data_IF_643105918368
#
_entry.id   IF_643105918368
#
_cell.length_a   1.000
_cell.length_b   1.000
_cell.length_c   1.000
_cell.angle_alpha   90.00
_cell.angle_beta   90.00
_cell.angle_gamma   90.00
#
_symmetry.space_group_name_H-M   'P 1'
#
loop_
_entity.id
_entity.type
_entity.pdbx_description
1 polymer ?
#
# COMPACT_ATOMS: atom_id res chain seq x y z
N UNK A 1 23.08 20.90 -31.53
CA UNK A 1 21.54 21.41 -30.66
C UNK A 1 21.17 20.08 -29.92
N UNK A 2 21.35 20.27 -28.76
CA UNK A 2 21.02 19.60 -27.95
C UNK A 2 19.93 19.89 -27.44
N UNK A 3 18.57 18.79 -27.65
CA UNK A 3 17.54 18.78 -27.39
C UNK A 3 17.36 18.25 -25.68
N UNK A 4 17.04 18.95 -24.79
CA UNK A 4 16.72 18.99 -23.57
C UNK A 4 15.42 18.16 -23.09
N UNK A 5 15.72 16.56 -23.27
CA UNK A 5 14.02 15.91 -22.67
C UNK A 5 13.69 16.34 -21.42
N UNK A 6 12.94 17.01 -21.03
CA UNK A 6 11.76 17.56 -20.28
C UNK A 6 11.42 16.55 -19.67
N UNK A 7 11.80 15.43 -18.82
CA UNK A 7 10.70 14.81 -18.29
C UNK A 7 10.20 15.13 -17.23
N UNK A 8 8.41 15.35 -17.87
CA UNK A 8 7.71 15.75 -16.88
C UNK A 8 7.40 14.64 -16.04
N UNK A 9 7.98 14.85 -14.79
CA UNK A 9 7.47 13.87 -13.76
C UNK A 9 6.10 14.42 -13.36
N UNK A 10 5.14 13.96 -13.63
CA UNK A 10 3.73 13.74 -13.67
C UNK A 10 4.12 13.52 -11.80
N UNK A 11 3.42 14.83 -11.44
CA UNK A 11 3.11 14.84 -9.74
C UNK A 11 1.57 14.91 -9.52
N UNK A 12 1.43 13.50 -8.42
CA UNK A 12 -0.22 13.48 -8.40
C UNK A 12 -1.06 14.70 -8.42
N UNK A 13 -1.83 15.09 -8.70
CA UNK A 13 -2.58 16.10 -9.13
C UNK A 13 -3.64 15.94 -7.61
N UNK A 14 -3.21 16.64 -6.49
CA UNK A 14 -4.15 17.42 -5.37
C UNK A 14 -4.80 17.65 -5.42
N UNK A 15 -6.19 17.38 -4.35
CA UNK A 15 -7.52 17.71 -4.68
C UNK A 15 -7.66 19.20 -4.01
N UNK A 16 -7.46 20.21 -4.66
CA UNK A 16 -7.48 21.66 -4.26
C UNK A 16 -8.53 21.97 -2.88
N UNK A 17 -9.36 21.68 -2.75
CA UNK A 17 -10.50 21.45 -1.41
C UNK A 17 -10.11 20.62 -0.14
N UNK A 18 -9.19 20.00 -0.55
CA UNK A 18 -8.13 19.60 0.66
C UNK A 18 -7.75 20.56 1.83
N UNK A 19 -8.29 20.76 2.87
CA UNK A 19 -7.97 21.80 4.26
C UNK A 19 -6.43 21.81 4.20
N UNK A 20 -5.95 23.13 4.39
CA UNK A 20 -4.50 23.20 4.69
C UNK A 20 -4.21 22.80 6.26
N UNK A 21 -2.86 22.93 6.78
CA UNK A 21 -2.92 22.28 7.83
C UNK A 21 -2.17 23.66 8.38
N UNK A 22 -3.12 24.34 9.46
CA UNK A 22 -2.72 25.31 10.79
C UNK A 22 -2.53 24.82 11.94
N UNK A 23 -1.05 24.92 12.02
CA UNK A 23 -0.22 24.60 13.69
C UNK A 23 -1.22 25.28 14.24
N UNK A 24 -1.35 24.62 15.92
CA UNK A 24 -1.83 24.62 17.23
C UNK A 24 -0.76 24.57 17.90
N UNK A 25 -0.98 25.65 19.14
CA UNK A 25 -0.39 25.26 20.56
C UNK A 25 -0.50 24.24 21.07
N UNK A 26 0.90 24.26 22.20
CA UNK A 26 0.78 23.08 22.87
C UNK A 26 0.76 21.45 22.67
N UNK A 27 1.16 21.23 21.65
CA UNK A 27 0.96 19.71 21.34
C UNK A 27 2.91 19.58 21.02
N UNK A 28 2.59 18.54 22.19
CA UNK A 28 4.13 17.42 22.63
C UNK A 28 3.35 16.40 23.12
N UNK A 29 4.84 15.40 22.96
CA UNK A 29 4.35 14.00 23.76
C UNK A 29 4.85 12.89 22.54
N UNK A 30 5.18 11.94 22.86
CA UNK A 30 5.45 10.37 22.03
C UNK A 30 4.66 10.06 21.10
N UNK A 31 4.62 9.71 20.29
CA UNK A 31 4.12 8.93 18.90
C UNK A 31 4.68 7.73 18.55
N UNK A 32 4.04 6.46 18.36
CA UNK A 32 4.33 5.67 18.16
C UNK A 32 3.68 5.00 17.41
N UNK A 33 4.26 4.24 15.87
CA UNK A 33 3.14 3.75 14.69
C UNK A 33 3.85 2.19 14.43
N UNK A 34 3.38 1.42 14.50
CA UNK A 34 3.71 -0.08 14.30
C UNK A 34 2.76 -0.43 13.20
N UNK A 35 3.20 -0.95 12.46
CA UNK A 35 2.34 -1.85 10.98
C UNK A 35 3.22 -2.09 9.64
N UNK A 36 2.58 -1.80 8.60
CA UNK A 36 3.13 -1.83 7.17
C UNK A 36 4.38 -1.45 6.48
N UNK A 37 5.39 -2.23 6.06
CA UNK A 37 6.00 -1.75 5.28
C UNK A 37 5.83 -0.99 4.00
N UNK A 38 4.78 -1.79 3.35
CA UNK A 38 4.13 -0.59 2.39
C UNK A 38 4.27 0.76 2.74
N UNK A 39 3.42 1.61 3.83
CA UNK A 39 3.27 2.59 4.16
C UNK A 39 4.71 3.29 5.12
N UNK A 40 5.72 2.32 5.01
CA UNK A 40 6.93 2.76 5.73
C UNK A 40 7.83 4.48 4.94
N UNK A 41 7.35 4.92 3.94
CA UNK A 41 8.25 5.83 3.70
C UNK A 41 7.13 7.08 3.46
N UNK A 42 5.44 6.53 3.49
CA UNK A 42 4.99 8.24 3.68
C UNK A 42 4.31 7.88 5.11
N UNK A 43 4.67 6.85 6.26
CA UNK A 43 4.76 7.29 7.28
C UNK A 43 6.48 7.79 8.39
N UNK A 44 6.80 7.92 7.31
CA UNK A 44 8.19 8.18 8.12
C UNK A 44 8.27 9.76 7.48
N UNK A 45 7.35 10.57 6.11
CA UNK A 45 7.54 11.74 5.61
C UNK A 45 6.44 12.62 6.35
N UNK A 46 5.38 11.98 7.08
CA UNK A 46 4.56 12.14 7.77
C UNK A 46 4.66 12.63 9.13
N UNK A 47 5.91 12.17 9.88
CA UNK A 47 6.25 11.88 10.96
C UNK A 47 7.36 13.09 11.22
N UNK A 48 8.24 12.78 10.04
CA UNK A 48 9.17 14.38 10.37
C UNK A 48 9.09 15.37 9.56
N UNK A 49 7.87 15.83 9.06
CA UNK A 49 6.99 17.16 8.94
C UNK A 49 6.28 17.52 9.96
N UNK A 50 5.53 16.29 10.77
CA UNK A 50 4.60 16.53 11.97
C UNK A 50 5.70 17.21 13.49
N UNK A 51 6.84 16.29 13.03
CA UNK A 51 8.05 17.18 14.10
C UNK A 51 8.37 18.52 14.06
N UNK A 52 8.47 18.64 12.58
CA UNK A 52 8.66 19.99 12.31
C UNK A 52 8.35 21.00 12.30
N UNK A 53 6.72 21.09 12.49
CA UNK A 53 6.02 21.59 13.23
C UNK A 53 5.91 21.62 14.97
N UNK A 54 6.06 20.55 15.43
CA UNK A 54 6.20 20.19 16.84
C UNK A 54 7.15 19.43 17.07
N UNK A 55 8.67 20.67 17.50
CA UNK A 55 10.03 19.85 17.95
C UNK A 55 9.46 19.24 19.44
N UNK A 56 8.41 19.55 20.29
CA UNK A 56 8.39 18.38 21.53
C UNK A 56 8.11 17.31 21.38
N UNK A 57 7.77 16.83 20.02
CA UNK A 57 6.96 15.55 19.77
C UNK A 57 7.94 14.42 19.48
N UNK A 58 8.19 13.91 20.12
CA UNK A 58 8.91 12.24 19.82
C UNK A 58 8.10 11.49 19.40
N UNK A 59 8.47 10.95 18.11
CA UNK A 59 7.74 9.87 17.00
C UNK A 59 8.72 8.91 16.60
N UNK A 60 8.12 7.79 17.06
CA UNK A 60 8.50 6.54 15.60
C UNK A 60 8.39 5.95 15.11
N UNK A 61 8.47 5.04 14.34
CA UNK A 61 8.02 4.08 13.09
C UNK A 61 8.91 2.58 13.02
N UNK A 62 7.63 1.77 13.39
CA UNK A 62 8.25 0.55 13.21
C UNK A 62 7.91 -0.24 12.01
N UNK A 63 7.96 -0.51 11.21
CA UNK A 63 7.33 -0.83 9.73
C UNK A 63 7.74 -2.50 9.37
N UNK A 64 7.33 -2.92 9.79
CA UNK A 64 7.50 -4.93 9.96
C UNK A 64 6.78 -5.48 9.44
N UNK A 65 5.15 -4.84 9.01
CA UNK A 65 4.44 -5.27 8.26
C UNK A 65 3.00 -5.35 8.89
N UNK A 66 1.90 -5.36 8.08
CA UNK A 66 0.71 -5.18 8.82
C UNK A 66 0.44 -6.24 9.79
N UNK A 67 0.48 -7.53 9.72
CA UNK A 67 0.21 -8.01 11.19
C UNK A 67 0.83 -7.25 12.31
N UNK A 68 1.53 -6.50 12.79
CA UNK A 68 1.97 -6.29 14.07
C UNK A 68 1.24 -5.22 14.26
N UNK A 69 0.26 -4.53 13.95
CA UNK A 69 -0.32 -3.20 14.04
C UNK A 69 -1.24 -3.56 14.86
N UNK A 70 -2.37 -5.07 14.32
CA UNK A 70 -2.80 -4.97 15.23
C UNK A 70 -3.14 -5.69 17.04
N UNK A 71 -2.02 -6.44 17.12
CA UNK A 71 -1.85 -6.70 19.13
C UNK A 71 -1.11 -5.30 19.52
N UNK A 72 -0.21 -4.13 18.42
CA UNK A 72 0.20 -3.35 19.26
C UNK A 72 -0.96 -2.26 19.40
N UNK A 73 -1.78 -1.91 18.59
CA UNK A 73 -3.24 -1.28 19.18
C UNK A 73 -4.02 -2.10 20.50
N UNK A 74 -4.05 -3.13 20.16
CA UNK A 74 -4.76 -4.05 21.01
C UNK A 74 -4.15 -3.70 22.75
N UNK A 75 -2.73 -4.06 22.72
CA UNK A 75 -1.75 -3.95 23.27
C UNK A 75 -1.75 -2.37 24.27
N UNK A 76 -2.21 -1.35 23.22
CA UNK A 76 -2.29 0.01 23.54
C UNK A 76 -0.79 0.45 23.50
N UNK A 77 0.42 -0.50 23.09
CA UNK A 77 1.75 0.14 22.80
C UNK A 77 1.97 1.23 21.49
N UNK A 78 0.92 1.09 20.75
CA UNK A 78 1.11 1.78 19.32
C UNK A 78 -0.30 2.87 19.12
N UNK A 79 -0.12 4.03 19.11
CA UNK A 79 -1.53 4.71 18.52
C UNK A 79 -2.08 4.80 17.16
N UNK A 80 -0.70 4.38 16.28
CA UNK A 80 -1.00 4.20 15.03
C UNK A 80 -0.44 2.86 14.35
N UNK A 81 -1.43 2.47 13.68
CA UNK A 81 -1.22 1.00 13.04
C UNK A 81 -1.63 0.82 11.53
N UNK A 82 -0.30 1.52 10.71
CA UNK A 82 -0.14 1.74 9.15
C UNK A 82 -0.84 -0.01 8.71
N UNK A 83 -1.43 -0.25 7.77
CA UNK A 83 -1.77 -1.34 7.21
C UNK A 83 -1.85 -1.16 5.41
N UNK A 84 -1.55 -2.23 4.63
CA UNK A 84 -1.70 -2.19 3.43
C UNK A 84 -2.87 -2.96 2.88
N UNK A 85 -3.85 -3.77 3.44
CA UNK A 85 -4.81 -4.97 3.87
C UNK A 85 -5.93 -3.96 5.03
N UNK A 86 -6.83 -4.69 5.20
CA UNK A 86 -8.22 -3.96 5.67
C UNK A 86 -7.29 -5.20 7.24
N UNK A 87 -7.89 -5.08 8.22
CA UNK A 87 -7.98 -6.29 9.75
C UNK A 87 -8.74 -7.14 9.30
N UNK A 88 -8.30 -8.31 9.44
CA UNK A 88 -8.83 -9.66 9.47
C UNK A 88 -9.92 -9.37 10.52
N UNK A 89 -11.28 -10.12 10.29
CA UNK A 89 -12.16 -10.62 11.06
C UNK A 89 -12.07 -11.34 12.45
N UNK A 90 -10.93 -11.82 12.92
CA UNK A 90 -9.90 -12.45 13.76
C UNK A 90 -9.76 -11.26 14.49
N UNK A 91 -8.53 -10.42 13.79
CA UNK A 91 -7.58 -9.23 14.81
C UNK A 91 -8.83 -8.19 15.18
N UNK A 92 -9.98 -7.67 14.68
CA UNK A 92 -11.13 -7.20 14.98
C UNK A 92 -11.30 -7.81 16.13
N UNK A 93 -11.67 -9.50 15.95
CA UNK A 93 -12.48 -9.55 17.43
C UNK A 93 -11.66 -9.42 18.46
N UNK A 94 -10.49 -9.87 18.81
CA UNK A 94 -9.12 -10.13 19.09
C UNK A 94 -9.02 -8.50 19.95
N UNK A 95 -8.95 -7.25 19.14
CA UNK A 95 -9.09 -6.20 19.96
C UNK A 95 -10.82 -5.38 20.57
N UNK A 96 -10.99 -6.18 19.99
CA UNK A 96 -13.20 -5.93 20.60
C UNK A 96 -13.10 -6.79 21.74
N UNK A 97 -12.88 -7.94 21.57
CA UNK A 97 -12.95 -8.44 23.18
C UNK A 97 -11.78 -7.79 24.26
N UNK A 98 -11.03 -6.71 24.01
CA UNK A 98 -9.87 -6.25 24.86
C UNK A 98 -10.45 -4.81 25.26
N UNK A 99 -11.02 -4.44 24.00
CA UNK A 99 -11.81 -2.62 24.49
C UNK A 99 -12.67 -2.55 24.56
N UNK A 100 -13.86 -3.54 24.25
CA UNK A 100 -14.93 -3.62 24.22
C UNK A 100 -15.54 -2.90 22.86
N UNK A 101 -15.03 -2.49 21.99
CA UNK A 101 -15.26 -1.51 21.00
C UNK A 101 -14.24 -1.54 19.58
N UNK A 102 -14.73 -1.72 18.32
CA UNK A 102 -14.39 -1.77 17.07
C UNK A 102 -12.63 -0.95 17.26
N UNK A 103 -11.66 -1.37 16.37
CA UNK A 103 -10.40 -0.58 16.40
C UNK A 103 -11.22 0.49 14.69
N UNK A 104 -10.74 1.53 15.10
CA UNK A 104 -11.33 2.56 14.07
C UNK A 104 -10.51 2.44 12.10
N UNK A 105 -10.68 2.12 11.41
CA UNK A 105 -10.22 2.36 10.57
C UNK A 105 -9.91 3.78 9.51
N UNK A 106 -9.35 4.13 9.47
CA UNK A 106 -9.15 5.30 8.48
C UNK A 106 -8.29 5.37 6.86
N UNK A 107 -9.09 5.40 5.85
CA UNK A 107 -8.45 5.22 4.43
C UNK A 107 -7.57 6.47 4.61
N UNK A 108 -6.02 6.34 4.22
CA UNK A 108 -5.33 7.46 4.39
C UNK A 108 -4.53 7.48 2.49
N UNK A 109 -4.58 6.54 1.83
CA UNK A 109 -3.52 6.84 0.87
C UNK A 109 -4.82 5.39 -0.39
N UNK A 110 -4.39 5.70 -1.35
CA UNK A 110 -5.19 4.87 -2.99
C UNK A 110 -3.64 4.49 -3.12
N UNK A 111 -3.67 3.08 -3.45
CA UNK A 111 -2.37 2.26 -4.04
C UNK A 111 -2.55 1.02 -4.73
N UNK A 112 -1.87 0.51 -5.50
CA UNK A 112 -2.22 -0.54 -6.23
C UNK A 112 -1.06 -1.72 -5.92
N UNK A 113 -1.40 -3.28 -5.69
CA UNK A 113 -0.57 -4.48 -5.82
C UNK A 113 -0.04 -4.19 -6.80
N UNK A 114 1.23 -3.91 -8.06
CA UNK A 114 1.71 -3.92 -9.51
C UNK A 114 2.46 -5.56 -9.34
N UNK A 115 2.29 -5.83 -10.26
CA UNK A 115 3.43 -7.45 -11.01
C UNK A 115 4.02 -6.49 -11.97
N UNK A 116 5.44 -7.09 -11.20
CA UNK A 116 6.59 -6.28 -11.64
C UNK A 116 7.44 -7.58 -12.43
N UNK A 117 8.35 -7.43 -13.83
CA UNK A 117 9.10 -7.43 -14.20
C UNK A 117 10.39 -6.84 -14.74
N UNK A 118 11.34 -7.36 -15.09
CA UNK A 118 12.78 -7.03 -15.70
C UNK A 118 12.08 -6.20 -16.52
N UNK A 119 12.76 -5.23 -17.07
CA UNK A 119 12.20 -3.82 -18.03
C UNK A 119 12.04 -4.34 -19.60
N UNK A 120 13.11 -5.21 -19.52
CA UNK A 120 13.68 -5.76 -20.84
C UNK A 120 12.94 -7.58 -20.85
N UNK A 121 11.67 -7.48 -20.40
CA UNK A 121 10.99 -8.84 -20.24
C UNK A 121 10.11 -8.89 -21.35
N UNK A 122 9.53 -9.65 -22.49
CA UNK A 122 8.59 -8.48 -23.74
C UNK A 122 7.24 -9.42 -23.12
N UNK A 123 6.66 -10.03 -21.88
CA UNK A 123 5.44 -10.25 -21.85
C UNK A 123 4.65 -9.14 -21.36
N UNK A 124 3.31 -9.00 -21.97
CA UNK A 124 2.46 -8.00 -22.51
C UNK A 124 1.38 -8.38 -21.43
N UNK A 125 1.17 -8.74 -20.33
CA UNK A 125 0.17 -8.67 -19.52
C UNK A 125 0.16 -9.70 -18.79
N UNK A 126 -0.56 -10.14 -18.15
CA UNK A 126 -1.23 -11.23 -17.42
C UNK A 126 -2.48 -11.10 -16.45
N UNK A 127 -3.50 -12.35 -16.74
CA UNK A 127 -4.51 -12.31 -16.08
C UNK A 127 -4.51 -13.26 -14.74
N UNK A 128 -5.44 -13.48 -13.84
CA UNK A 128 -5.57 -13.97 -12.46
C UNK A 128 -5.36 -15.19 -12.53
N UNK A 129 -6.24 -15.99 -13.59
CA UNK A 129 -5.89 -17.35 -13.72
C UNK A 129 -4.36 -17.58 -13.51
N UNK A 130 -3.58 -16.95 -14.68
CA UNK A 130 -1.97 -16.63 -14.95
C UNK A 130 -1.31 -16.07 -13.81
N UNK A 131 -1.83 -15.41 -12.62
CA UNK A 131 -0.96 -15.41 -11.57
C UNK A 131 -1.10 -16.19 -10.97
N UNK A 132 -2.41 -16.95 -10.66
CA UNK A 132 -2.96 -17.94 -9.42
C UNK A 132 -1.41 -19.42 -10.14
N UNK A 133 -1.59 -19.82 -11.68
CA UNK A 133 -0.55 -20.61 -11.93
C UNK A 133 0.93 -20.27 -11.70
N UNK A 134 1.39 -19.40 -11.59
CA UNK A 134 2.22 -18.71 -11.48
C UNK A 134 2.96 -18.86 -9.78
N UNK A 135 1.94 -18.43 -8.88
CA UNK A 135 2.38 -18.22 -7.66
C UNK A 135 1.80 -19.14 -6.39
N UNK A 136 0.63 -19.43 -6.85
CA UNK A 136 -0.11 -20.60 -6.31
C UNK A 136 0.14 -22.15 -6.25
N UNK A 137 0.22 -22.32 -5.35
CA UNK A 137 0.51 -24.24 -5.43
C UNK A 137 -0.93 -24.70 -5.35
N UNK A 138 -1.92 -24.08 -5.16
CA UNK A 138 -3.44 -24.79 -4.87
C UNK A 138 -4.28 -24.56 -6.05
N UNK A 139 -3.86 -24.00 -7.14
CA UNK A 139 -4.54 -23.16 -8.30
C UNK A 139 -6.34 -23.34 -7.89
N UNK A 140 -6.38 -22.20 -7.16
CA UNK A 140 -7.44 -21.74 -6.79
C UNK A 140 -8.84 -20.95 -7.73
N UNK A 141 -7.93 -20.14 -8.68
CA UNK A 141 -8.59 -19.27 -9.46
C UNK A 141 -8.64 -20.48 -10.88
N UNK A 142 -8.35 -21.74 -11.08
CA UNK A 142 -9.07 -22.12 -11.94
C UNK A 142 -7.90 -22.88 -12.94
N UNK A 143 -6.82 -22.43 -12.65
CA UNK A 143 -5.74 -22.59 -13.74
C UNK A 143 -5.19 -24.37 -13.53
N UNK A 144 -5.38 -25.30 -14.73
CA UNK A 144 -5.49 -26.82 -14.18
C UNK A 144 -3.54 -27.22 -14.03
N UNK A 145 -2.73 -25.97 -14.31
CA UNK A 145 -1.63 -27.00 -13.60
C UNK A 145 -0.36 -25.69 -13.51
N UNK A 146 0.56 -25.80 -12.69
CA UNK A 146 1.48 -24.57 -12.68
C UNK A 146 2.23 -23.85 -13.80
N UNK A 147 2.46 -22.85 -13.53
CA UNK A 147 3.11 -22.20 -14.77
C UNK A 147 4.33 -21.74 -13.64
N UNK A 148 5.56 -22.49 -14.81
CA UNK A 148 7.16 -22.20 -14.34
C UNK A 148 8.11 -21.63 -15.39
N UNK A 149 7.68 -22.14 -16.84
CA UNK A 149 8.93 -21.55 -17.81
C UNK A 149 7.96 -20.20 -18.36
N UNK A 150 8.72 -19.38 -19.26
CA UNK A 150 8.33 -18.08 -19.84
C UNK A 150 7.71 -18.50 -20.83
N UNK A 151 7.93 -19.86 -21.60
CA UNK A 151 7.45 -20.69 -22.99
C UNK A 151 5.79 -20.86 -22.68
N UNK A 152 5.26 -21.06 -21.26
CA UNK A 152 4.16 -21.64 -21.03
C UNK A 152 3.32 -20.60 -21.21
N UNK A 153 4.21 -18.86 -21.07
CA UNK A 153 3.16 -17.92 -21.34
C UNK A 153 3.50 -17.12 -22.49
N UNK A 154 3.74 -17.84 -23.78
CA UNK A 154 3.74 -17.99 -25.45
C UNK A 154 5.31 -16.87 -25.38
N UNK A 155 6.18 -16.96 -24.69
CA UNK A 155 7.47 -16.04 -24.89
C UNK A 155 8.40 -17.19 -25.91
N UNK A 156 8.59 -16.73 -27.01
CA UNK A 156 9.43 -17.56 -27.72
C UNK A 156 11.10 -17.34 -27.82
N UNK A 157 11.92 -18.22 -28.37
CA UNK A 157 13.47 -18.49 -28.42
C UNK A 157 13.96 -18.41 -26.98
N UNK A 158 15.36 -17.39 -26.71
CA UNK A 158 15.91 -17.24 -25.40
C UNK A 158 14.80 -17.30 -24.73
N UNK A 159 13.83 -16.97 -24.66
CA UNK A 159 12.34 -16.84 -23.19
C UNK A 159 12.17 -18.34 -22.62
N UNK A 160 11.92 -18.83 -24.05
CA UNK A 160 11.25 -20.11 -23.46
C UNK A 160 12.08 -21.11 -22.75
N UNK A 161 13.15 -21.41 -22.72
CA UNK A 161 13.97 -22.16 -21.69
C UNK A 161 14.14 -21.40 -20.22
N UNK A 162 13.60 -20.47 -20.04
CA UNK A 162 14.11 -19.58 -18.60
C UNK A 162 12.78 -20.02 -18.20
N UNK A 163 12.88 -20.50 -16.39
CA UNK A 163 12.47 -20.66 -15.48
C UNK A 163 11.97 -19.48 -14.83
N UNK A 164 10.60 -18.98 -14.52
CA UNK A 164 10.06 -17.75 -13.99
C UNK A 164 10.97 -17.57 -12.79
N UNK A 165 11.64 -16.69 -12.24
CA UNK A 165 12.41 -16.39 -10.98
C UNK A 165 10.93 -15.95 -10.18
N UNK A 166 10.65 -16.29 -8.56
CA UNK A 166 9.22 -15.57 -8.12
C UNK A 166 9.98 -14.84 -6.84
N UNK A 167 9.54 -13.62 -7.03
CA UNK A 167 9.80 -12.75 -5.65
C UNK A 167 8.44 -12.12 -4.87
N UNK A 168 7.98 -12.39 -3.58
CA UNK A 168 7.13 -11.82 -2.90
C UNK A 168 7.49 -11.72 -1.75
N UNK A 169 6.40 -11.15 -1.17
CA UNK A 169 6.35 -10.58 0.33
C UNK A 169 6.15 -12.07 1.12
N UNK A 170 7.07 -11.72 2.92
CA UNK A 170 6.83 -12.62 3.52
C UNK A 170 5.26 -12.45 4.52
N UNK A 171 4.57 -13.34 5.08
CA UNK A 171 3.35 -13.66 5.44
C UNK A 171 2.71 -12.69 6.41
N UNK A 172 3.73 -12.29 7.10
CA UNK A 172 3.74 -10.76 8.01
C UNK A 172 3.06 -9.43 7.32
N UNK A 173 3.65 -9.52 6.03
CA UNK A 173 3.14 -8.73 5.07
C UNK A 173 1.51 -7.86 4.50
N UNK A 174 0.70 -6.95 4.34
CA UNK A 174 -0.43 -6.94 4.16
C UNK A 174 -0.62 -7.18 2.54
N UNK A 175 0.59 -6.83 1.90
CA UNK A 175 0.61 -6.77 0.28
C UNK A 175 0.58 -8.27 0.33
N UNK A 176 0.99 -9.32 0.89
CA UNK A 176 1.30 -10.35 0.75
C UNK A 176 -0.47 -11.36 1.75
N UNK A 177 -1.07 -10.70 1.90
CA UNK A 177 -2.72 -11.15 2.34
C UNK A 177 -3.41 -10.76 1.42
N UNK A 178 -3.14 -9.22 0.94
CA UNK A 178 -3.94 -8.72 0.21
C UNK A 178 -3.49 -9.66 -1.25
N UNK A 179 -2.56 -9.92 -1.86
CA UNK A 179 -2.09 -10.53 -3.38
C UNK A 179 -3.06 -11.97 -2.90
N UNK A 180 -2.29 -12.64 -2.12
CA UNK A 180 -3.22 -13.97 -1.17
C UNK A 180 -4.83 -13.67 -1.94
N UNK A 181 -5.73 -12.94 -1.15
CA UNK A 181 -6.78 -13.45 -1.51
C UNK A 181 -7.99 -13.01 -2.41
N UNK A 182 -6.91 -11.61 -3.61
CA UNK A 182 -7.45 -11.37 -4.25
C UNK A 182 -6.64 -11.49 -5.71
N UNK A 183 -5.88 -12.27 -5.91
CA UNK A 183 -4.78 -12.57 -6.85
C UNK A 183 -4.74 -14.14 -7.65
N UNK A 184 -5.03 -14.54 -5.79
CA UNK A 184 -4.81 -16.55 -5.58
C UNK A 184 -5.73 -16.87 -5.30
N UNK A 185 -7.11 -16.20 -5.18
CA UNK A 185 -8.33 -16.98 -4.75
C UNK A 185 -8.21 -17.57 -3.46
N UNK A 186 -7.27 -17.36 -2.57
CA UNK A 186 -6.98 -17.49 -1.54
C UNK A 186 -6.26 -18.72 -1.35
N UNK A 187 -5.70 -19.21 -2.37
CA UNK A 187 -4.53 -20.43 -2.84
C UNK A 187 -3.21 -19.64 -1.66
N UNK A 188 -3.02 -20.98 -1.83
CA UNK A 188 -1.66 -20.99 -1.26
C UNK A 188 -0.27 -20.87 -1.63
N UNK A 189 0.87 -19.55 -1.56
CA UNK A 189 1.85 -19.77 -2.39
C UNK A 189 2.82 -21.00 -2.90
N UNK A 190 3.50 -21.22 -3.50
CA UNK A 190 4.43 -22.28 -4.53
C UNK A 190 5.35 -21.71 -3.35
N UNK A 191 6.41 -23.18 -2.84
CA UNK A 191 7.91 -22.86 -2.01
C UNK A 191 9.07 -22.19 -2.63
N UNK A 192 8.54 -22.13 -4.02
CA UNK A 192 9.56 -21.17 -4.82
C UNK A 192 9.57 -20.10 -5.09
N UNK A 193 8.76 -19.51 -4.07
CA UNK A 193 8.55 -17.69 -4.12
C UNK A 193 9.35 -17.42 -2.74
N UNK A 194 10.66 -16.68 -3.32
CA UNK A 194 10.94 -15.92 -2.50
C UNK A 194 11.03 -15.16 -1.81
N UNK A 195 10.83 -15.20 -0.88
CA UNK A 195 10.16 -14.01 0.16
C UNK A 195 11.38 -12.91 0.50
N UNK A 196 10.25 -11.51 0.38
CA UNK A 196 10.75 -10.57 0.90
C UNK A 196 10.62 -10.06 2.23
N UNK A 197 11.32 -9.27 2.80
CA UNK A 197 10.71 -8.86 4.48
C UNK A 197 10.39 -7.37 3.38
N UNK A 198 10.79 -6.65 2.72
CA UNK A 198 10.46 -5.36 2.52
C UNK A 198 9.39 -4.88 0.93
N UNK A 199 9.24 -4.14 0.48
CA UNK A 199 8.52 -3.88 -0.51
C UNK A 199 9.38 -3.12 -1.70
N UNK A 200 10.70 -2.56 -1.02
CA UNK A 200 11.84 -2.01 -1.99
C UNK A 200 12.64 -3.74 -2.28
N UNK A 201 13.14 -4.04 -1.42
CA UNK A 201 13.55 -5.03 -1.69
C UNK A 201 13.15 -6.40 -3.19
N UNK A 202 11.54 -6.50 -2.74
CA UNK A 202 10.88 -7.09 -4.15
C UNK A 202 11.23 -6.61 -5.76
N UNK A 203 11.00 -5.24 -5.39
CA UNK A 203 11.22 -4.63 -6.79
C UNK A 203 12.73 -4.33 -7.29
N UNK A 204 13.69 -4.77 -6.06
CA UNK A 204 15.11 -4.53 -6.61
C UNK A 204 15.54 -5.50 -7.30
N UNK A 205 15.19 -6.68 -6.33
CA UNK A 205 15.37 -8.28 -7.15
C UNK A 205 14.94 -8.43 -8.31
N UNK A 206 13.53 -8.07 -8.76
CA UNK A 206 13.49 -8.38 -9.76
C UNK A 206 14.11 -7.19 -11.10
N UNK A 207 14.62 -6.12 -10.98
CA UNK A 207 15.20 -5.07 -11.54
C UNK A 207 17.07 -6.04 -11.75
N UNK A 208 17.27 -7.06 -10.82
CA UNK A 208 18.30 -7.11 -10.84
C UNK A 208 18.69 -8.67 -12.01
N UNK A 209 17.60 -9.37 -12.36
CA UNK A 209 17.51 -10.41 -13.21
C UNK A 209 16.81 -10.44 -14.38
N UNK A 210 16.94 -10.71 -15.57
CA UNK A 210 16.03 -10.66 -16.59
C UNK A 210 14.78 -11.64 -16.73
N UNK A 211 14.82 -13.09 -16.27
CA UNK A 211 13.83 -13.63 -16.15
C UNK A 211 13.03 -13.95 -14.14
N UNK A 212 12.90 -12.74 -13.87
CA UNK A 212 12.25 -12.52 -12.62
C UNK A 212 10.68 -12.42 -12.48
N UNK A 213 10.23 -12.29 -11.63
CA UNK A 213 8.62 -11.81 -11.84
C UNK A 213 8.22 -11.61 -10.01
N UNK A 214 7.66 -10.84 -9.98
CA UNK A 214 7.21 -10.30 -8.70
C UNK A 214 6.07 -9.29 -8.48
N UNK A 215 5.36 -8.99 -6.99
CA UNK A 215 4.60 -8.49 -6.93
C UNK A 215 4.40 -7.14 -5.40
N UNK A 216 4.50 -6.12 -5.52
CA UNK A 216 5.12 -4.67 -4.72
C UNK A 216 3.93 -3.80 -4.44
N UNK A 217 3.81 -3.29 -3.91
CA UNK A 217 2.96 -1.56 -4.27
C UNK A 217 3.57 -1.05 -4.91
N UNK A 218 2.55 -0.30 -5.98
CA UNK A 218 3.33 0.51 -7.30
C UNK A 218 4.15 1.54 -6.96
N UNK A 219 4.00 2.06 -5.86
CA UNK A 219 4.88 3.39 -5.42
C UNK A 219 6.55 2.66 -5.64
N UNK A 220 6.52 1.53 -5.31
CA UNK A 220 8.39 1.08 -5.37
C UNK A 220 8.85 0.93 -6.77
N UNK A 221 7.88 1.31 -7.31
CA UNK A 221 9.06 1.41 -8.99
C UNK A 221 9.82 2.05 -9.26
N UNK A 222 11.13 1.31 -9.46
CA UNK A 222 12.17 1.90 -10.80
C UNK A 222 12.58 1.88 -11.53
N UNK A 223 13.81 2.39 -12.25
CA UNK A 223 14.13 2.36 -13.78
C UNK A 223 14.63 1.02 -14.56
N UNK A 224 14.81 0.43 -13.69
CA UNK A 224 14.79 -1.48 -13.67
C UNK A 224 14.16 -1.99 -14.29
N UNK A 225 13.06 -1.62 -13.71
CA UNK A 225 11.71 -2.65 -13.65
C UNK A 225 10.37 -2.01 -14.62
N UNK A 226 9.45 -3.05 -15.07
CA UNK A 226 7.98 -2.23 -15.70
C UNK A 226 6.93 -3.02 -15.06
N UNK A 227 6.01 -2.11 -14.65
CA UNK A 227 4.88 -2.82 -14.42
C UNK A 227 4.19 -3.52 -15.64
N UNK A 228 3.45 -4.85 -14.79
CA UNK A 228 2.53 -5.36 -16.41
C UNK A 228 1.10 -5.12 -16.09
N UNK A 229 0.40 -4.31 -17.08
CA UNK A 229 -1.25 -4.85 -17.06
C UNK A 229 -1.87 -5.97 -16.87
N UNK A 230 -2.81 -5.83 -15.93
CA UNK A 230 -3.12 -7.08 -15.39
C UNK A 230 -4.92 -7.30 -16.03
N UNK A 231 -5.40 -8.52 -16.94
CA UNK A 231 -6.66 -9.17 -16.55
C UNK A 231 -7.30 -9.78 -15.74
N UNK A 232 -8.61 -9.56 -15.37
CA UNK A 232 -9.04 -10.57 -14.58
C UNK A 232 -10.06 -11.62 -15.43
N UNK A 233 -9.97 -11.65 -16.46
CA UNK A 233 -10.49 -12.94 -17.34
C UNK A 233 -9.94 -12.25 -18.74
N UNK A 234 -9.62 -13.37 -19.03
CA UNK A 234 -8.92 -13.44 -20.61
C UNK A 234 -7.93 -12.67 -20.72
N UNK A 235 -7.73 -11.66 -22.09
CA UNK A 235 -6.79 -10.59 -22.43
C UNK A 235 -6.81 -9.48 -22.64
N UNK A 236 -7.88 -8.88 -21.74
CA UNK A 236 -8.52 -7.17 -21.70
C UNK A 236 -8.03 -6.90 -20.31
N UNK A 237 -6.44 -6.59 -20.72
CA UNK A 237 -5.09 -5.93 -19.89
C UNK A 237 -5.46 -4.52 -19.70
N UNK A 238 -5.79 -4.64 -18.21
CA UNK A 238 -5.62 -2.71 -17.59
C UNK A 238 -4.42 -2.57 -16.88
N UNK A 239 -3.91 -1.31 -17.58
CA UNK A 239 -2.53 -0.50 -17.36
C UNK A 239 -2.51 -0.07 -15.75
N UNK A 240 -1.70 -0.26 -15.39
CA UNK A 240 -1.85 0.35 -13.82
C UNK A 240 -1.61 1.99 -13.63
N UNK A 241 -2.26 2.51 -14.40
CA UNK A 241 -2.33 4.16 -15.02
C UNK A 241 -3.18 4.74 -13.27
N UNK A 242 -2.59 5.78 -13.17
CA UNK A 242 -3.40 6.77 -12.08
C UNK A 242 -5.09 6.78 -12.38
N UNK A 243 -5.83 6.85 -13.76
CA UNK A 243 -6.76 6.70 -14.00
C UNK A 243 -7.77 5.66 -13.63
N UNK A 244 -6.78 4.28 -14.14
CA UNK A 244 -7.35 3.21 -13.64
C UNK A 244 -7.51 2.41 -12.18
N UNK A 245 -6.57 3.53 -11.44
CA UNK A 245 -6.32 2.91 -9.99
C UNK A 245 -7.30 3.68 -9.07
N UNK A 246 -7.46 4.92 -9.52
CA UNK A 246 -8.66 5.75 -8.62
C UNK A 246 -9.34 5.54 -9.18
N UNK A 247 -10.26 5.07 -10.61
CA UNK A 247 -11.63 4.19 -10.83
C UNK A 247 -11.85 3.08 -10.70
N UNK A 248 -10.81 2.13 -9.85
CA UNK A 248 -10.87 0.76 -9.46
C UNK A 248 -10.70 0.17 -10.63
N UNK A 249 -11.06 0.47 -12.06
CA UNK A 249 -10.24 -0.20 -13.09
C UNK A 249 -9.43 -1.39 -13.24
N UNK A 250 -8.41 -0.57 -12.63
CA UNK A 250 -6.88 -1.86 -12.57
C UNK A 250 -7.51 -2.75 -11.08
N UNK A 251 -7.19 -3.80 -11.54
CA UNK A 251 -7.77 -5.49 -10.45
C UNK A 251 -7.19 -5.29 -9.13
N UNK A 252 -6.10 -4.77 -8.78
CA UNK A 252 -5.63 -4.91 -7.60
C UNK A 252 -5.52 -3.57 -7.13
N UNK A 253 -6.65 -2.48 -7.20
CA UNK A 253 -6.23 -1.59 -6.86
C UNK A 253 -6.77 -1.33 -5.55
N UNK A 254 -6.60 -0.73 -4.34
CA UNK A 254 -6.49 -0.66 -2.84
C UNK A 254 -6.64 0.52 -2.06
N UNK A 255 -7.43 0.72 -0.82
CA UNK A 255 -6.95 1.81 0.44
C UNK A 255 -5.84 0.82 1.00
N UNK A 256 -4.89 2.43 1.22
CA UNK A 256 -3.88 1.94 2.63
C UNK A 256 -4.72 2.76 3.58
N UNK A 257 -4.38 1.85 4.87
CA UNK A 257 -5.35 2.22 5.86
C UNK A 257 -4.16 2.86 7.31
N UNK A 258 -4.54 3.70 8.27
CA UNK A 258 -4.10 3.84 9.11
C UNK A 258 -5.32 3.32 10.47
N UNK A 259 -5.02 2.27 11.29
CA UNK A 259 -5.71 1.82 12.58
C UNK A 259 -5.26 2.83 13.84
N UNK A 260 -6.58 3.49 14.01
CA UNK A 260 -6.47 4.45 15.73
C UNK A 260 -7.25 3.26 16.71
N UNK A 261 -6.74 3.15 18.13
CA UNK A 261 -7.37 3.05 18.99
C UNK A 261 -8.56 3.90 19.45
N UNK A 262 -9.35 4.75 19.32
CA UNK A 262 -10.37 5.45 19.07
C UNK A 262 -11.60 4.92 20.18
N UNK A 263 -11.22 5.30 21.63
CA UNK A 263 -12.66 5.21 22.47
C UNK A 263 -13.81 5.53 21.47
N UNK A 264 -14.83 5.56 21.50
CA UNK A 264 -16.09 6.03 21.35
C UNK A 264 -16.69 7.25 22.30
N UNK A 265 -16.30 6.79 23.67
CA UNK A 265 -16.87 7.99 24.80
C UNK A 265 -15.72 8.72 25.18
N UNK A 266 -14.45 8.59 24.47
CA UNK A 266 -13.20 9.09 24.48
C UNK A 266 -12.81 10.07 23.50
N UNK A 267 -12.63 11.23 23.42
CA UNK A 267 -11.44 12.19 22.40
C UNK A 267 -10.17 11.42 22.50
N UNK A 268 -9.54 11.40 21.49
CA UNK A 268 -8.17 11.84 21.24
C UNK A 268 -7.08 12.30 21.79
N UNK A 269 -6.47 11.73 22.15
CA UNK A 269 -5.05 13.07 23.37
C UNK A 269 -5.06 14.28 21.78
N UNK A 270 -4.28 15.00 22.37
CA UNK A 270 -4.26 16.26 21.43
C UNK A 270 -3.23 16.37 20.63
N UNK A 271 -2.17 15.24 20.82
CA UNK A 271 -0.94 15.00 19.90
C UNK A 271 -1.69 13.84 18.84
N UNK A 272 -2.51 13.35 18.99
CA UNK A 272 -3.20 12.41 17.83
C UNK A 272 -4.41 12.68 17.14
N UNK A 273 -4.97 13.57 17.90
CA UNK A 273 -6.18 14.72 16.61
C UNK A 273 -5.22 15.45 15.58
N UNK A 274 -4.16 16.00 16.20
CA UNK A 274 -3.48 16.95 15.45
C UNK A 274 -3.06 16.15 14.69
N UNK A 275 -1.93 15.05 14.69
CA UNK A 275 -1.47 14.29 13.01
C UNK A 275 -2.34 13.81 12.52
N UNK A 276 -3.52 13.17 13.54
CA UNK A 276 -4.98 12.72 11.87
C UNK A 276 -5.20 13.89 11.10
N UNK A 277 -5.04 15.17 11.91
CA UNK A 277 -5.72 15.88 10.89
C UNK A 277 -4.77 16.72 10.20
N UNK A 278 -2.79 16.37 10.31
CA UNK A 278 -2.66 16.94 9.13
C UNK A 278 -1.97 15.47 8.68
N UNK A 279 -2.32 14.17 8.60
CA UNK A 279 -2.38 13.50 7.77
C UNK A 279 -3.31 13.91 6.37
N UNK A 280 -4.54 14.25 6.80
CA UNK A 280 -5.64 14.00 5.95
C UNK A 280 -5.40 16.07 5.73
N UNK A 281 -4.67 16.74 5.92
CA UNK A 281 -4.35 17.95 5.29
C UNK A 281 -3.79 17.83 3.75
N UNK A 282 -4.07 18.94 2.84
CA UNK A 282 -3.38 19.72 2.12
C UNK A 282 -1.71 18.85 1.71
N UNK A 283 -0.85 19.38 3.15
CA UNK A 283 0.32 19.21 3.20
C UNK A 283 0.89 17.77 3.64
N UNK A 284 -0.46 16.56 4.27
CA UNK A 284 -0.31 15.64 4.72
C UNK A 284 -0.56 14.87 3.30
N UNK A 285 -1.57 14.94 2.63
CA UNK A 285 -1.78 14.18 1.17
C UNK A 285 -0.57 14.71 0.35
N UNK A 286 0.27 15.54 0.33
CA UNK A 286 0.98 16.06 -0.75
C UNK A 286 2.44 14.92 -0.35
N UNK A 287 2.61 14.72 0.93
CA UNK A 287 3.80 13.84 0.94
C UNK A 287 3.45 12.52 0.85
N UNK A 288 1.58 11.88 0.67
CA UNK A 288 1.66 10.66 -0.09
C UNK A 288 1.46 10.29 -1.58
N UNK A 289 1.26 11.81 -2.00
CA UNK A 289 2.24 11.91 -3.53
C UNK A 289 3.43 11.71 -3.88
N UNK A 290 4.27 12.20 -2.83
CA UNK A 290 5.87 12.53 -2.78
C UNK A 290 6.16 11.08 -2.98
N UNK A 291 5.54 10.01 -1.78
CA UNK A 291 6.13 8.97 -1.53
C UNK A 291 5.58 7.72 -2.64
N UNK A 292 4.78 8.39 -3.62
CA UNK A 292 4.14 7.40 -5.03
C UNK A 292 3.10 7.22 -5.01
N UNK A 293 2.16 6.88 -4.02
CA UNK A 293 0.90 6.91 -3.57
C UNK A 293 -0.21 7.79 -4.08
N UNK A 294 -1.50 7.59 -4.42
CA UNK A 294 -2.24 8.44 -4.72
C UNK A 294 -3.20 9.21 -3.57
N UNK A 295 -3.15 10.35 -3.44
CA UNK A 295 -4.16 11.12 -2.32
C UNK A 295 -5.46 10.71 -2.18
N UNK A 296 -5.70 10.96 -1.56
CA UNK A 296 -7.42 10.99 -1.01
C UNK A 296 -7.58 12.29 -1.66
N UNK A 297 -9.19 12.38 -1.84
CA UNK A 297 -10.25 13.47 -1.95
C UNK A 297 -10.42 14.12 -0.89
N UNK A 298 -10.89 15.61 -1.00
CA UNK A 298 -11.65 16.20 0.03
C UNK A 298 -12.36 15.49 0.99
N UNK A 299 -13.27 14.99 -0.05
CA UNK A 299 -14.34 14.26 0.46
C UNK A 299 -14.47 12.95 1.39
N UNK A 300 -13.57 12.30 0.66
CA UNK A 300 -12.50 11.37 1.58
C UNK A 300 -12.12 11.32 3.07
N UNK A 301 -11.48 12.75 3.32
CA UNK A 301 -10.36 13.01 4.10
C UNK A 301 -11.73 13.85 5.46
N UNK A 302 -12.82 14.20 4.54
CA UNK A 302 -13.89 14.69 5.74
C UNK A 302 -14.37 13.64 6.82
N UNK A 303 -15.08 12.61 5.41
CA UNK A 303 -15.23 10.92 6.03
C UNK A 303 -14.50 10.32 6.65
N UNK A 304 -13.69 10.47 6.80
CA UNK A 304 -12.19 9.59 7.49
C UNK A 304 -12.56 10.65 8.70
N UNK A 305 -12.18 11.51 8.59
CA UNK A 305 -12.05 12.61 9.89
C UNK A 305 -13.23 12.53 10.87
N UNK A 306 -14.53 12.62 10.94
CA UNK A 306 -15.96 12.24 11.23
C UNK A 306 -15.66 11.12 11.92
N UNK A 307 -14.96 9.97 11.53
CA UNK A 307 -15.23 8.63 12.38
C UNK A 307 -14.23 8.37 13.52
N UNK A 308 -13.62 10.23 14.13
CA UNK A 308 -12.77 10.20 14.79
C UNK A 308 -13.36 11.54 15.85
N UNK A 309 -14.34 11.67 15.64
CA UNK A 309 -14.77 13.37 16.03
C UNK A 309 -14.30 14.35 15.57
N UNK A 310 -13.33 14.04 14.89
CA UNK A 310 -12.62 15.81 13.73
C UNK A 310 -13.80 16.30 13.00
N UNK A 311 -14.69 17.39 13.58
CA UNK A 311 -14.70 18.36 12.17
C UNK A 311 -13.17 18.63 11.33
N UNK A 312 -14.21 19.13 10.16
CA UNK A 312 -13.73 19.18 8.85
C UNK A 312 -13.52 20.71 9.46
N UNK A 313 -12.52 21.52 8.90
CA UNK A 313 -12.54 23.42 9.14
C UNK A 313 -12.94 23.64 7.69
N UNK A 314 -14.04 23.98 7.70
CA UNK A 314 -14.56 24.48 6.57
C UNK A 314 -14.67 26.27 6.96
N UNK A 315 -13.81 26.32 5.84
CA UNK A 315 -13.50 27.96 5.66
C UNK A 315 -14.82 28.26 5.42
N UNK A 316 -15.87 28.68 6.27
CA UNK A 316 -16.72 30.09 5.28
C UNK A 316 -16.29 30.71 4.36
N UNK A 317 -15.84 30.34 2.57
CA UNK A 317 -15.73 31.19 1.97
C UNK A 317 -17.04 32.59 1.82
#
# INVERSE_FOLDING_TARGET
>A
MSSLVLVSSTAWALDEALPHYEKVSGISGSLLSVGSDTLAGMTTLWVEEFQAYYPAVNAQVQASGSATAPPALSESTAQFGPMSRPMRSSEIAAFEAMHGYKPTALRVAIDAVGIFVHRDNPIKGLNFQQLDAIFSATLRCGALQPIITWSQLGLPYDWAKRNIQLFGRNSVSGTYGYFKQNALCQGDFQNRVNEQPGSASVVQSVASSINTLGYSGVGYRVSGVKLLPIAREGNDYVEPTQANILSGAYPLSRYLYVYVNKNPNRDLSPIEREFIRFMFSRQGQALVAKDGYLPITALVAEQELAKVGIKPIIELQ
#
